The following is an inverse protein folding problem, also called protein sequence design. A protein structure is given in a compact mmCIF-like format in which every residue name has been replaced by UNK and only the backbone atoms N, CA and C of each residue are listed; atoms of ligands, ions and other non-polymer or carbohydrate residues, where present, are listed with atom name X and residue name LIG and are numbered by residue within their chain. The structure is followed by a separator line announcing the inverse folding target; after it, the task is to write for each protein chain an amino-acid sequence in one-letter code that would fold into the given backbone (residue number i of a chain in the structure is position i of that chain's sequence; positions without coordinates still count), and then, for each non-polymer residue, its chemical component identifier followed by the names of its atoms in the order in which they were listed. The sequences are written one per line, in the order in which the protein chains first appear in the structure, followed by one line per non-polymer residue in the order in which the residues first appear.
data_IF_288932587993
#
_entry.id   IF_288932587993
#
_cell.length_a   1.000
_cell.length_b   1.000
_cell.length_c   1.000
_cell.angle_alpha   90.00
_cell.angle_beta   90.00
_cell.angle_gamma   90.00
#
_symmetry.space_group_name_H-M   'P 1'
#
loop_
_entity.id
_entity.type
_entity.pdbx_description
1 polymer ?
#
# COMPACT_ATOMS: atom_id res chain seq x y z
N UNK A 1 -21.15 16.61 5.17
CA UNK A 1 -20.94 16.80 4.06
C UNK A 1 -20.26 15.96 3.45
N UNK A 2 -20.38 14.36 3.57
CA UNK A 2 -19.47 13.36 3.26
C UNK A 2 -20.42 12.55 2.01
N UNK A 3 -21.70 12.69 1.77
CA UNK A 3 -22.36 12.05 1.16
C UNK A 3 -22.84 12.00 -0.43
N UNK A 4 -22.08 13.11 -1.01
CA UNK A 4 -21.92 13.60 -1.79
C UNK A 4 -21.18 13.56 -2.98
N UNK A 5 -20.19 12.85 -2.41
CA UNK A 5 -19.16 12.47 -3.51
C UNK A 5 -18.64 11.05 -3.69
N UNK A 6 -19.60 10.24 -2.92
CA UNK A 6 -19.65 8.47 -2.81
C UNK A 6 -20.34 8.17 -3.84
N UNK A 7 -19.46 7.68 -4.59
CA UNK A 7 -19.99 6.63 -6.06
C UNK A 7 -20.70 4.83 -6.03
N UNK A 8 -19.73 4.87 -5.07
CA UNK A 8 -19.42 3.28 -5.01
C UNK A 8 -19.40 2.86 -3.47
N UNK A 9 -20.41 1.86 -3.12
CA UNK A 9 -20.05 1.31 -1.88
C UNK A 9 -20.78 -0.14 -1.85
N UNK A 10 -19.95 -0.88 -1.08
CA UNK A 10 -20.56 -2.19 -0.34
C UNK A 10 -19.93 -3.16 0.17
N UNK A 11 -20.05 -4.42 -0.01
CA UNK A 11 -19.24 -5.57 1.02
C UNK A 11 -18.61 -5.89 0.05
N UNK A 12 -17.10 -6.78 0.67
CA UNK A 12 -16.29 -7.49 -0.17
C UNK A 12 -16.70 -8.38 -0.40
N UNK A 13 -17.34 -8.92 0.34
CA UNK A 13 -17.71 -10.64 0.75
C UNK A 13 -18.65 -10.95 -0.91
N UNK A 14 -19.29 -9.53 -1.28
CA UNK A 14 -20.27 -9.92 -2.40
C UNK A 14 -18.79 -9.94 -3.80
N UNK A 15 -18.30 -8.86 -3.99
CA UNK A 15 -17.64 -8.64 -5.00
C UNK A 15 -15.88 -8.71 -4.97
N UNK A 16 -15.44 -8.77 -3.64
CA UNK A 16 -13.83 -8.82 -3.62
C UNK A 16 -12.73 -7.43 -4.17
N UNK A 17 -12.03 -7.30 -3.01
CA UNK A 17 -11.08 -6.40 -3.83
C UNK A 17 -10.20 -6.20 -4.90
N UNK A 18 -10.46 -7.65 -5.39
CA UNK A 18 -9.50 -7.46 -7.10
C UNK A 18 -10.36 -7.14 -8.13
N UNK A 19 -11.92 -7.54 -7.83
CA UNK A 19 -12.74 -7.34 -8.96
C UNK A 19 -13.01 -5.96 -8.88
N UNK A 20 -13.04 -5.17 -7.62
CA UNK A 20 -13.48 -3.72 -7.18
C UNK A 20 -12.27 -3.13 -7.93
N UNK A 21 -11.02 -3.32 -7.91
CA UNK A 21 -10.06 -3.10 -8.26
C UNK A 21 -10.00 -2.83 -9.78
N UNK A 22 -10.25 -4.22 -10.60
CA UNK A 22 -10.00 -4.10 -11.72
C UNK A 22 -11.23 -3.35 -12.09
N UNK A 23 -12.63 -3.29 -11.83
CA UNK A 23 -13.55 -2.40 -12.61
C UNK A 23 -12.94 -1.17 -12.82
N UNK A 24 -12.42 -0.56 -11.10
CA UNK A 24 -12.27 1.08 -11.45
C UNK A 24 -11.01 1.26 -12.49
N UNK A 25 -10.03 0.65 -12.54
CA UNK A 25 -8.67 0.78 -13.45
C UNK A 25 -9.79 0.78 -15.04
N UNK A 26 -10.26 -0.68 -15.24
CA UNK A 26 -11.02 -0.27 -17.02
C UNK A 26 -11.62 0.87 -16.41
N UNK A 27 -12.48 1.14 -15.80
CA UNK A 27 -13.57 2.25 -16.49
C UNK A 27 -12.53 4.05 -15.78
N UNK A 28 -11.31 3.76 -15.76
CA UNK A 28 -10.46 4.78 -16.07
C UNK A 28 -11.08 5.61 -14.68
N UNK A 29 -11.24 5.54 -13.68
CA UNK A 29 -11.96 6.08 -12.32
C UNK A 29 -10.22 6.96 -12.03
N UNK A 30 -10.39 8.14 -11.35
CA UNK A 30 -10.07 8.94 -10.40
C UNK A 30 -10.61 9.50 -9.23
N UNK A 31 -9.77 9.16 -7.83
CA UNK A 31 -11.26 9.30 -6.97
C UNK A 31 -10.13 7.81 -5.94
N UNK A 32 -10.96 8.31 -4.72
CA UNK A 32 -9.86 7.41 -3.44
C UNK A 32 -11.04 6.54 -3.09
N UNK A 33 -10.64 5.06 -2.86
CA UNK A 33 -11.13 4.07 -2.65
C UNK A 33 -10.76 3.40 -0.81
N UNK A 34 -11.81 3.67 -0.58
CA UNK A 34 -11.78 3.07 1.22
C UNK A 34 -11.96 1.63 1.22
N UNK A 35 -11.55 1.27 2.04
CA UNK A 35 -11.59 -0.24 2.62
C UNK A 35 -11.56 -0.86 3.76
N UNK A 36 -11.93 -1.30 4.45
CA UNK A 36 -12.60 -1.49 5.66
C UNK A 36 -12.76 -3.19 6.52
N UNK A 37 -11.50 -3.62 6.98
CA UNK A 37 -11.65 -5.05 7.30
C UNK A 37 -11.41 -4.94 9.34
N UNK A 38 -12.28 -5.30 9.57
CA UNK A 38 -12.20 -4.90 11.25
C UNK A 38 -11.30 -3.75 11.50
N UNK A 39 -10.46 -3.80 12.30
CA UNK A 39 -9.46 -2.69 12.84
C UNK A 39 -9.00 -2.06 11.65
N UNK A 40 -8.26 -2.77 10.47
CA UNK A 40 -7.72 -2.45 9.28
C UNK A 40 -8.25 -1.47 8.61
N UNK A 41 -7.89 -0.29 7.50
CA UNK A 41 -8.14 0.00 6.65
C UNK A 41 -7.72 0.46 5.62
N UNK A 42 -7.66 0.48 4.37
CA UNK A 42 -7.08 0.75 3.15
C UNK A 42 -7.41 1.70 2.47
N UNK A 43 -6.76 2.73 2.53
CA UNK A 43 -6.63 3.99 1.16
C UNK A 43 -5.98 3.95 0.33
N UNK A 44 -6.69 3.83 -1.05
CA UNK A 44 -6.01 3.49 -2.20
C UNK A 44 -6.80 4.48 -3.31
N UNK A 45 -5.78 5.99 -3.60
CA UNK A 45 -6.05 6.91 -4.53
C UNK A 45 -5.79 6.20 -6.46
N UNK A 46 -6.78 6.59 -6.66
CA UNK A 46 -6.46 6.16 -8.20
C UNK A 46 -6.48 7.55 -9.00
N UNK A 47 -5.49 7.76 -10.32
CA UNK A 47 -5.89 8.54 -11.08
C UNK A 47 -5.95 8.13 -12.24
N UNK A 48 -6.81 7.90 -13.44
CA UNK A 48 -7.01 7.84 -14.62
C UNK A 48 -7.04 6.10 -14.97
N UNK A 49 -7.63 5.27 -14.10
CA UNK A 49 -7.19 4.25 -14.02
C UNK A 49 -5.46 3.32 -13.20
N UNK A 50 -4.83 4.52 -12.08
CA UNK A 50 -3.77 4.19 -11.68
C UNK A 50 -3.52 4.24 -10.27
N UNK A 51 -2.79 3.48 -9.98
CA UNK A 51 -2.83 3.89 -8.36
C UNK A 51 -1.26 4.91 -8.13
N UNK A 52 -2.00 5.81 -7.38
CA UNK A 52 -1.14 7.04 -7.04
C UNK A 52 -0.67 6.94 -5.78
N UNK A 53 -1.28 7.07 -4.74
CA UNK A 53 -0.95 6.00 -3.77
C UNK A 53 -2.00 5.43 -2.63
N UNK A 54 -0.93 4.73 -1.62
CA UNK A 54 -2.17 4.11 -0.70
C UNK A 54 -1.71 4.54 0.70
N UNK A 55 -2.14 3.88 1.41
CA UNK A 55 -1.87 3.82 2.86
C UNK A 55 -2.73 3.09 3.18
N UNK A 56 -2.13 2.18 4.61
CA UNK A 56 -2.93 1.29 5.54
C UNK A 56 -2.56 1.66 6.64
N UNK A 57 -3.54 1.28 8.01
CA UNK A 57 -3.71 1.79 8.89
C UNK A 57 -4.45 0.42 9.46
N UNK A 58 -3.89 0.70 10.29
CA UNK A 58 -4.41 -1.07 11.45
C UNK A 58 -2.86 -1.98 11.53
N UNK A 59 -2.47 -1.80 10.70
CA UNK A 59 -1.29 -2.32 10.85
C UNK A 59 0.16 -2.13 11.33
N UNK A 60 0.80 -2.89 12.05
CA UNK A 60 2.02 -2.28 12.21
C UNK A 60 2.96 -2.43 11.39
N UNK A 61 3.62 -1.76 10.44
CA UNK A 61 4.77 -1.49 9.71
C UNK A 61 6.36 -1.94 10.08
N UNK A 62 6.80 -2.69 9.60
CA UNK A 62 8.80 -2.40 10.15
C UNK A 62 9.27 -0.66 9.46
N UNK A 63 9.98 -0.50 10.72
CA UNK A 63 10.57 0.67 10.83
C UNK A 63 11.69 0.56 9.44
N UNK A 64 11.61 1.21 8.27
CA UNK A 64 12.07 1.86 6.95
C UNK A 64 13.65 2.12 7.43
N UNK A 65 13.98 3.27 7.92
CA UNK A 65 15.22 3.57 8.80
C UNK A 65 15.82 2.56 9.39
N UNK A 66 15.26 1.81 10.38
CA UNK A 66 15.71 0.28 11.12
C UNK A 66 15.89 -0.38 10.15
N UNK A 67 15.22 -1.22 9.16
CA UNK A 67 15.91 -1.93 8.03
C UNK A 67 16.59 -1.80 7.39
N UNK A 68 17.29 -0.15 7.23
CA UNK A 68 18.03 0.09 6.30
C UNK A 68 19.69 0.23 6.82
N UNK A 69 19.48 0.29 8.35
CA UNK A 69 20.56 0.30 8.84
C UNK A 69 20.73 -1.31 9.14
N UNK A 70 19.91 -2.11 9.38
CA UNK A 70 20.25 -3.87 9.79
C UNK A 70 20.92 -4.43 8.26
N UNK A 71 20.46 -3.88 7.04
CA UNK A 71 21.38 -4.65 5.33
C UNK A 71 22.47 -2.74 5.16
N UNK A 72 23.16 -2.66 6.07
CA UNK A 72 23.84 -1.44 6.31
C UNK A 72 23.95 -0.55 4.93
N UNK A 73 22.88 -0.29 4.39
CA UNK A 73 22.35 1.02 3.57
C UNK A 73 22.41 2.36 4.26
N UNK A 74 22.04 2.33 5.28
CA UNK A 74 21.90 3.20 5.72
C UNK A 74 22.66 3.32 7.80
N UNK A 75 23.64 4.25 7.57
CA UNK A 75 24.19 4.63 8.82
C UNK A 75 23.43 5.00 10.09
N UNK A 76 23.62 4.64 11.41
CA UNK A 76 22.76 4.74 12.48
C UNK A 76 22.21 6.53 12.38
N UNK A 77 23.65 7.36 12.66
CA UNK A 77 23.02 8.42 12.85
C UNK A 77 22.75 9.28 11.53
N UNK A 78 23.18 8.92 10.53
CA UNK A 78 21.86 9.22 9.48
C UNK A 78 20.26 9.01 9.68
N UNK A 79 20.37 7.90 10.21
CA UNK A 79 18.80 7.18 10.18
C UNK A 79 18.33 8.03 11.17
N UNK A 80 19.08 8.32 12.55
CA UNK A 80 18.07 9.11 13.56
C UNK A 80 17.85 10.60 12.70
N UNK A 81 19.06 11.40 12.04
CA UNK A 81 18.54 12.66 11.83
C UNK A 81 17.29 12.58 10.54
N UNK A 82 17.14 11.83 10.26
CA UNK A 82 16.21 11.51 9.10
C UNK A 82 14.88 11.53 9.95
N UNK A 83 14.76 10.62 10.97
CA UNK A 83 13.79 10.24 11.75
C UNK A 83 13.07 11.32 13.07
N UNK A 84 14.15 12.27 12.73
CA UNK A 84 14.14 13.60 13.90
C UNK A 84 13.31 14.84 12.53
N UNK A 85 13.73 14.86 11.54
CA UNK A 85 13.25 15.71 10.91
C UNK A 85 11.66 15.03 10.20
N UNK A 86 11.94 13.87 9.85
CA UNK A 86 10.52 13.20 9.06
C UNK A 86 9.47 12.80 10.20
N UNK A 87 9.50 13.24 11.68
CA UNK A 87 8.29 13.05 12.58
C UNK A 87 7.68 11.81 12.38
N UNK A 88 8.36 10.65 11.46
CA UNK A 88 7.68 9.50 11.79
C UNK A 88 6.90 9.33 10.23
N UNK A 89 6.49 10.06 9.21
CA UNK A 89 6.55 10.17 8.13
C UNK A 89 7.29 9.10 7.29
N UNK A 90 6.99 8.57 6.69
CA UNK A 90 7.71 7.34 6.24
C UNK A 90 8.09 7.96 4.28
N UNK A 91 7.07 8.68 4.05
CA UNK A 91 6.90 9.28 3.27
C UNK A 91 8.24 10.52 2.58
N UNK A 92 7.99 11.30 4.08
CA UNK A 92 8.92 12.39 3.91
C UNK A 92 10.67 11.74 4.18
N UNK A 93 10.63 10.58 5.12
CA UNK A 93 11.70 10.28 5.46
C UNK A 93 12.85 9.28 4.23
N UNK A 94 11.74 8.80 2.95
CA UNK A 94 11.89 8.34 1.62
C UNK A 94 12.77 10.04 0.77
N UNK A 95 11.74 10.83 0.90
CA UNK A 95 12.12 12.15 0.26
C UNK A 95 13.28 12.61 0.58
N UNK A 96 13.71 12.50 1.85
CA UNK A 96 15.04 13.19 2.63
C UNK A 96 16.29 12.30 1.89
N UNK A 97 16.05 10.63 2.24
CA UNK A 97 17.02 9.95 1.61
C UNK A 97 17.91 10.41 0.10
N UNK A 98 16.46 10.46 -0.58
CA UNK A 98 16.79 10.82 -1.93
C UNK A 98 17.39 12.46 -2.13
N UNK A 99 16.72 13.03 -1.93
CA UNK A 99 17.41 14.81 -1.54
C UNK A 99 19.04 15.07 -1.14
N UNK A 100 19.15 13.82 -0.06
CA UNK A 100 20.59 14.00 0.55
C UNK A 100 21.71 12.97 -0.81
N UNK A 101 21.45 12.19 -1.44
CA UNK A 101 21.62 11.37 -2.55
C UNK A 101 22.32 9.88 -1.59
N UNK A 102 21.03 9.47 -0.56
CA UNK A 102 21.24 8.29 0.33
C UNK A 102 20.91 7.11 0.11
N UNK A 103 19.50 7.34 -1.09
CA UNK A 103 18.72 6.86 -2.13
C UNK A 103 18.56 7.08 -3.04
N UNK A 104 18.70 6.48 -4.10
CA UNK A 104 18.38 7.23 -5.93
C UNK A 104 16.83 6.92 -6.08
N UNK A 105 16.22 7.65 -6.90
CA UNK A 105 14.82 8.01 -6.44
C UNK A 105 13.82 6.62 -7.91
N UNK A 106 14.81 5.94 -8.09
CA UNK A 106 14.72 4.73 -8.52
C UNK A 106 14.67 3.52 -7.33
N UNK A 107 15.43 3.48 -6.31
CA UNK A 107 15.63 2.73 -5.27
C UNK A 107 14.07 3.04 -4.35
N UNK A 108 14.15 4.50 -4.57
CA UNK A 108 12.71 4.89 -3.58
C UNK A 108 11.32 4.66 -4.61
N UNK A 109 11.34 4.58 -5.55
CA UNK A 109 10.59 4.39 -6.50
C UNK A 109 10.18 2.35 -6.39
N UNK A 110 11.10 1.63 -6.51
CA UNK A 110 10.80 0.15 -6.22
C UNK A 110 10.44 0.28 -5.05
N UNK A 111 10.92 0.83 -4.01
CA UNK A 111 10.48 0.35 -2.45
C UNK A 111 9.07 0.84 -2.29
N UNK A 112 8.48 1.85 -2.75
CA UNK A 112 7.11 2.53 -2.66
C UNK A 112 6.17 1.37 -3.69
N UNK A 113 6.67 1.02 -4.92
CA UNK A 113 5.80 0.00 -5.24
C UNK A 113 5.69 -1.67 -4.48
N UNK A 114 6.88 -2.12 -4.13
CA UNK A 114 6.97 -2.72 -2.96
C UNK A 114 5.90 -2.70 -1.89
N UNK A 115 5.51 -1.60 -1.18
CA UNK A 115 5.05 -1.28 0.07
C UNK A 115 3.53 -1.48 -0.80
N UNK A 116 3.29 -0.87 -1.76
CA UNK A 116 1.83 -0.70 -2.30
C UNK A 116 1.27 -2.16 -2.66
N UNK A 117 2.17 -2.67 -3.11
CA UNK A 117 1.72 -4.38 -3.71
C UNK A 117 1.67 -5.38 -2.31
N UNK A 118 2.63 -5.07 -1.49
CA UNK A 118 2.22 -6.02 0.38
C UNK A 118 1.13 -5.12 0.55
N UNK A 119 0.85 -4.25 0.87
CA UNK A 119 -0.78 -3.86 1.51
C UNK A 119 -1.89 -4.11 0.33
N UNK A 120 -1.99 -4.45 -0.66
CA UNK A 120 -2.23 -5.48 -1.77
C UNK A 120 -2.81 -6.36 -1.50
N UNK A 121 -0.97 -6.59 -1.11
CA UNK A 121 -1.60 -8.50 -1.14
C UNK A 121 -2.24 -8.75 0.51
N UNK A 122 -1.97 -7.99 1.35
CA UNK A 122 -2.89 -8.18 2.50
C UNK A 122 -4.01 -8.27 2.20
N UNK A 123 -4.58 -6.94 2.12
CA UNK A 123 -6.29 -6.84 2.02
C UNK A 123 -6.40 -7.63 0.72
N UNK A 124 -6.06 -8.45 -0.08
CA UNK A 124 -6.49 -9.18 -1.19
C UNK A 124 -7.14 -10.30 -0.29
N UNK A 125 -6.58 -11.01 1.08
CA UNK A 125 -6.77 -12.09 1.93
C UNK A 125 -8.23 -11.97 2.81
N UNK A 126 -8.93 -10.41 2.99
CA UNK A 126 -9.72 -9.95 3.44
C UNK A 126 -11.15 -10.46 3.39
N UNK A 127 -11.63 -11.40 3.76
CA UNK A 127 -13.11 -11.99 3.70
C UNK A 127 -14.20 -11.40 3.84
N UNK A 128 -13.86 -10.47 4.83
CA UNK A 128 -15.03 -9.39 5.23
C UNK A 128 -14.51 -8.24 5.54
N UNK A 129 -15.47 -7.44 4.95
CA UNK A 129 -15.54 -6.19 5.32
C UNK A 129 -16.64 -5.07 4.36
N UNK A 130 -15.86 -3.79 4.44
CA UNK A 130 -16.31 -2.75 3.28
C UNK A 130 -15.24 -1.92 2.38
N UNK A 131 -16.16 -1.82 1.35
CA UNK A 131 -15.47 -0.76 0.61
C UNK A 131 -16.52 0.70 0.21
N UNK A 132 -15.43 1.65 0.10
CA UNK A 132 -16.46 2.75 -0.66
C UNK A 132 -15.64 3.92 -1.53
N UNK A 133 -15.81 3.81 -2.56
CA UNK A 133 -15.31 4.88 -3.39
C UNK A 133 -15.84 6.70 -3.90
N UNK A 134 -14.84 7.58 -3.39
CA UNK A 134 -15.43 8.67 -3.46
C UNK A 134 -14.26 9.08 -5.05
N UNK A 135 -15.56 10.23 -5.49
CA UNK A 135 -14.62 10.92 -6.99
C UNK A 135 -13.54 11.89 -6.35
N UNK A 136 -13.54 11.99 -4.80
CA UNK A 136 -12.47 13.37 -4.40
C UNK A 136 -10.86 12.40 -4.40
N UNK A 137 -9.99 13.30 -4.63
CA UNK A 137 -8.76 12.39 -4.64
C UNK A 137 -8.47 13.28 -2.89
N UNK A 138 -8.13 12.57 -2.18
CA UNK A 138 -7.57 12.73 -0.73
C UNK A 138 -6.30 12.99 -1.02
N UNK A 139 -5.60 14.33 -0.80
CA UNK A 139 -4.26 14.24 -1.38
C UNK A 139 -3.33 13.71 0.23
N UNK A 140 -2.88 12.94 -0.73
CA UNK A 140 -1.47 12.44 -0.30
C UNK A 140 -0.28 12.40 -0.73
N UNK A 141 0.56 13.24 -0.24
CA UNK A 141 1.86 13.58 -0.53
C UNK A 141 2.80 12.21 -0.47
N UNK A 142 2.35 11.77 -2.39
CA UNK A 142 3.47 11.14 -2.59
C UNK A 142 4.01 11.25 -3.97
N UNK A 143 5.15 11.13 -4.13
CA UNK A 143 6.65 11.13 -5.41
C UNK A 143 6.11 10.30 -6.46
N UNK A 144 5.10 8.99 -5.54
CA UNK A 144 5.22 7.73 -6.21
C UNK A 144 5.20 8.04 -7.50
N UNK A 145 5.42 6.92 -9.01
CA UNK A 145 4.84 7.02 -10.43
C UNK A 145 3.69 6.39 -10.09
N UNK A 146 3.15 6.37 -10.95
CA UNK A 146 1.43 5.71 -11.10
C UNK A 146 1.70 4.34 -11.46
N UNK A 147 1.17 3.85 -10.92
CA UNK A 147 1.18 1.66 -10.75
C UNK A 147 -0.01 1.54 -11.51
N UNK A 148 0.53 0.99 -12.24
CA UNK A 148 -0.62 0.19 -13.49
C UNK A 148 -1.60 -1.30 -12.49
N UNK A 149 -2.21 -1.04 -12.43
CA UNK A 149 -2.88 -2.10 -11.32
C UNK A 149 -3.01 -3.45 -11.83
N UNK A 150 -3.54 -3.71 -13.31
CA UNK A 150 -3.25 -5.00 -13.95
C UNK A 150 -1.85 -5.97 -12.85
N UNK A 151 -0.43 -5.41 -13.09
CA UNK A 151 0.43 -5.67 -13.05
C UNK A 151 1.04 -5.61 -11.43
N UNK A 152 0.34 -4.88 -10.65
CA UNK A 152 0.31 -4.72 -9.34
C UNK A 152 -0.55 -6.00 -8.55
N UNK A 153 -1.86 -5.85 -9.16
CA UNK A 153 -2.74 -7.05 -9.08
C UNK A 153 -2.09 -8.25 -9.01
N UNK A 154 -1.23 -8.77 -10.10
CA UNK A 154 -0.68 -9.71 -10.43
C UNK A 154 0.59 -10.06 -9.39
N UNK A 155 1.30 -9.73 -9.38
CA UNK A 155 2.70 -9.41 -7.87
C UNK A 155 1.59 -9.64 -6.59
N UNK A 156 0.79 -8.76 -6.17
CA UNK A 156 0.12 -9.20 -4.64
C UNK A 156 -0.63 -10.46 -4.72
N UNK A 157 -1.39 -11.22 -5.78
CA UNK A 157 -1.94 -12.08 -5.60
C UNK A 157 -1.06 -13.38 -5.67
N UNK A 158 0.21 -13.20 -6.27
CA UNK A 158 1.33 -14.07 -6.54
C UNK A 158 1.63 -14.46 -4.51
N UNK A 159 2.35 -13.01 -4.37
CA UNK A 159 2.78 -13.10 -2.93
C UNK A 159 1.65 -13.35 -1.93
N UNK A 160 0.49 -13.53 -1.75
CA UNK A 160 -0.46 -13.62 -1.11
C UNK A 160 -1.06 -15.43 -1.26
N UNK A 161 -0.75 -15.80 -2.55
CA UNK A 161 -0.81 -17.17 -2.61
C UNK A 161 0.56 -17.99 -1.57
N UNK A 162 1.60 -17.09 -1.89
CA UNK A 162 3.36 -17.80 -0.97
C UNK A 162 2.78 -17.81 0.78
N UNK A 163 1.69 -16.95 1.13
CA UNK A 163 1.74 -16.75 2.27
C UNK A 163 1.11 -17.62 2.85
N UNK A 164 -0.18 -17.93 1.79
CA UNK A 164 -1.08 -19.21 2.73
C UNK A 164 -0.01 -21.14 2.15
N UNK A 165 0.56 -20.86 1.58
CA UNK A 165 1.45 -22.12 1.13
C UNK A 165 2.31 -21.98 2.83
N UNK A 166 3.21 -21.03 3.34
CA UNK A 166 4.02 -21.10 4.40
C UNK A 166 3.40 -21.39 5.39
N UNK A 167 2.00 -20.81 5.96
CA UNK A 167 1.21 -21.32 6.69
C UNK A 167 1.06 -22.90 6.65
N UNK A 168 0.77 -23.28 5.69
CA UNK A 168 0.09 -24.51 5.49
C UNK A 168 1.25 -25.68 5.86
N UNK A 169 2.51 -25.44 5.47
CA UNK A 169 3.23 -26.38 5.37
C UNK A 169 4.29 -26.03 6.83
N UNK A 170 3.48 -25.01 8.24
CA UNK A 170 4.18 -25.34 9.43
C UNK A 170 3.22 -25.95 10.15
N UNK A 171 1.93 -26.12 9.79
CA UNK A 171 1.14 -26.90 10.11
C UNK A 171 1.38 -28.34 10.12
N UNK A 172 1.57 -29.26 8.95
CA UNK A 172 2.28 -30.05 8.75
C UNK A 172 3.52 -30.63 9.22
N UNK A 173 4.24 -29.88 9.99
CA UNK A 173 5.32 -30.10 10.51
C UNK A 173 5.22 -30.84 12.17
N UNK A 174 3.69 -30.45 12.55
CA UNK A 174 3.55 -30.69 14.50
C UNK A 174 2.59 -31.96 13.51
N UNK A 175 2.30 -32.86 13.10
CA UNK A 175 1.67 -33.98 12.69
C UNK A 175 2.58 -35.17 11.87
#
# INVERSE_FOLDING_TARGET
MEQQDRIMDGDLQTLGLQSILKMLALSGKTGTLFVHSGPETLSISLRKGQIVALREEGVPQPDLLVMLCLVNKLDPQRAQMVREHAGGNTQVALAMLVERNWMSAAEMQRRLEFAVTQSISHALRWVNGRFAFHRQLVPMENRMQALDIDSTLLEALRQADEWEQKYHSRLWRWF
#
